data_IF_835780810512
#
_entry.id   IF_835780810512
#
_cell.length_a   1.000
_cell.length_b   1.000
_cell.length_c   1.000
_cell.angle_alpha   90.00
_cell.angle_beta   90.00
_cell.angle_gamma   90.00
#
_symmetry.space_group_name_H-M   'P 1'
#
loop_
_entity.id
_entity.type
_entity.pdbx_description
1 polymer ?
#
# COMPACT_ATOMS: atom_id res chain seq x y z
N UNK A 1 -11.25 -26.08 42.75
CA UNK A 1 -11.02 -26.16 42.03
C UNK A 1 -10.51 -26.42 42.35
N UNK A 2 -11.23 -26.57 42.05
CA UNK A 2 -10.66 -25.76 41.64
C UNK A 2 -10.55 -25.85 41.39
N UNK A 3 -11.19 -26.10 41.11
CA UNK A 3 -10.41 -25.76 40.30
C UNK A 3 -10.82 -25.44 40.11
N UNK A 4 -10.73 -25.51 40.11
CA UNK A 4 -10.55 -25.21 39.65
C UNK A 4 -10.67 -25.29 39.12
N UNK A 5 -10.67 -25.24 39.53
CA UNK A 5 -10.75 -24.42 38.70
C UNK A 5 -10.98 -24.92 38.33
N UNK A 6 -11.18 -24.90 38.37
CA UNK A 6 -11.06 -24.27 38.03
C UNK A 6 -10.92 -24.20 37.57
N UNK A 7 -10.85 -24.47 38.05
CA UNK A 7 -10.83 -23.64 37.25
C UNK A 7 -10.48 -23.71 36.52
N UNK A 8 -11.34 -23.51 36.99
CA UNK A 8 -10.54 -23.35 36.35
C UNK A 8 -10.63 -23.10 35.59
N UNK A 9 -11.33 -22.77 35.72
CA UNK A 9 -11.03 -22.74 35.83
C UNK A 9 -10.62 -22.31 34.86
N UNK A 10 -11.77 -22.61 35.57
CA UNK A 10 -11.15 -22.25 35.02
C UNK A 10 -11.09 -22.45 34.16
N UNK A 11 -11.43 -22.29 34.82
CA UNK A 11 -11.06 -22.50 34.20
C UNK A 11 -11.11 -21.46 33.16
N UNK A 12 -11.36 -21.62 33.59
CA UNK A 12 -11.09 -21.44 32.96
C UNK A 12 -10.73 -21.24 32.47
N UNK A 13 -11.82 -21.19 32.66
CA UNK A 13 -11.09 -21.16 31.64
C UNK A 13 -10.85 -20.53 31.37
N UNK A 14 -11.60 -20.62 31.38
CA UNK A 14 -10.72 -20.27 30.68
C UNK A 14 -10.99 -19.82 30.04
N UNK A 15 -11.34 -19.65 29.74
CA UNK A 15 -10.63 -19.77 29.64
C UNK A 15 -10.76 -19.46 28.70
N UNK A 16 -11.07 -19.51 29.04
CA UNK A 16 -10.83 -19.05 28.31
C UNK A 16 -10.87 -18.93 28.13
N UNK A 17 -11.36 -18.51 27.62
CA UNK A 17 -11.01 -18.80 27.13
C UNK A 17 -10.75 -18.27 26.13
N UNK A 18 -11.49 -18.44 26.33
CA UNK A 18 -10.94 -18.15 26.15
C UNK A 18 -10.91 -18.03 25.56
N UNK A 19 -11.52 -18.01 24.91
CA UNK A 19 -11.37 -18.18 24.07
C UNK A 19 -11.05 -17.57 23.66
N UNK A 20 -11.72 -18.29 23.39
CA UNK A 20 -11.33 -18.08 22.38
C UNK A 20 -11.32 -17.61 21.79
N UNK A 21 -11.85 -18.00 21.99
CA UNK A 21 -11.55 -17.97 21.20
C UNK A 21 -11.24 -18.00 20.71
N UNK A 22 -12.20 -17.84 20.62
CA UNK A 22 -11.74 -17.34 20.14
C UNK A 22 -11.53 -17.40 19.51
N UNK A 23 -11.93 -17.44 19.45
CA UNK A 23 -11.54 -17.08 19.03
C UNK A 23 -11.53 -17.12 18.75
N UNK A 24 -11.90 -17.31 18.87
CA UNK A 24 -11.64 -17.11 17.77
C UNK A 24 -11.64 -17.52 16.86
N UNK A 25 -10.45 -17.68 17.19
CA UNK A 25 -10.78 -17.40 16.11
C UNK A 25 -11.44 -16.30 15.43
N UNK A 26 -12.45 -16.54 14.98
CA UNK A 26 -13.28 -15.49 14.42
C UNK A 26 -12.48 -14.09 14.48
N UNK A 27 -11.34 -13.83 15.81
CA UNK A 27 -10.74 -12.01 15.56
C UNK A 27 -10.44 -12.08 14.67
N UNK A 28 -9.31 -13.46 13.63
CA UNK A 28 -8.82 -13.19 12.84
C UNK A 28 -9.85 -12.68 11.04
N UNK A 29 -10.92 -13.01 10.87
CA UNK A 29 -11.52 -12.57 10.07
C UNK A 29 -11.91 -11.20 10.11
N UNK A 30 -12.00 -10.93 11.53
CA UNK A 30 -12.35 -9.56 11.79
C UNK A 30 -10.46 -8.69 10.95
N UNK A 31 -9.44 -9.01 11.28
CA UNK A 31 -8.51 -8.26 10.84
C UNK A 31 -8.28 -8.77 9.22
N UNK A 32 -8.84 -9.71 8.84
CA UNK A 32 -8.70 -9.67 7.46
C UNK A 32 -9.73 -9.01 6.31
N UNK A 33 -10.50 -7.97 7.48
CA UNK A 33 -11.42 -7.37 6.98
C UNK A 33 -11.25 -6.01 6.76
N UNK A 34 -9.86 -5.75 7.52
CA UNK A 34 -9.15 -4.54 7.43
C UNK A 34 -8.80 -4.16 6.31
N UNK A 35 -8.95 -2.96 5.66
CA UNK A 35 -8.48 -2.63 4.10
C UNK A 35 -7.14 -2.46 3.95
N UNK A 36 -6.97 -2.91 2.83
CA UNK A 36 -5.43 -2.88 2.55
C UNK A 36 -4.89 -1.82 1.80
N UNK A 37 -3.82 -1.26 2.42
CA UNK A 37 -3.58 -0.22 1.42
C UNK A 37 -3.00 -0.85 0.25
N UNK A 38 -3.22 0.44 -0.99
CA UNK A 38 -2.16 -0.28 -2.30
C UNK A 38 -0.95 -0.07 -1.87
N UNK A 39 -0.03 -0.61 -2.63
CA UNK A 39 1.41 -0.86 -3.17
C UNK A 39 2.06 -0.47 -4.04
N UNK A 40 3.19 0.71 -4.62
CA UNK A 40 3.61 0.69 -5.24
C UNK A 40 5.25 -0.21 -5.21
N UNK A 41 5.33 -0.99 -6.29
CA UNK A 41 6.90 -1.55 -6.41
C UNK A 41 7.34 -1.34 -7.39
N UNK A 42 8.54 -1.03 -7.16
CA UNK A 42 9.72 -0.51 -7.67
C UNK A 42 10.27 -1.96 -8.78
N UNK A 43 9.83 -2.61 -10.49
CA UNK A 43 10.29 -3.47 -11.04
C UNK A 43 11.77 -3.06 -11.58
N UNK A 44 12.00 -1.59 -11.99
CA UNK A 44 13.06 -1.57 -12.68
C UNK A 44 13.90 -0.05 -12.74
N UNK A 45 15.03 -0.26 -12.52
CA UNK A 45 16.01 0.68 -12.08
C UNK A 45 16.49 1.08 -10.68
N UNK A 46 16.86 1.86 -10.32
CA UNK A 46 18.03 1.56 -8.88
C UNK A 46 17.55 1.12 -7.93
N UNK A 47 16.57 1.22 -7.72
CA UNK A 47 16.01 1.27 -6.53
C UNK A 47 15.29 -0.50 -6.37
N UNK A 48 14.62 -1.17 -7.60
CA UNK A 48 14.38 -2.09 -7.79
C UNK A 48 14.10 -3.01 -7.01
N UNK A 49 12.81 -3.71 -6.26
CA UNK A 49 12.44 -4.66 -4.84
C UNK A 49 11.93 -3.96 -3.94
N UNK A 50 11.80 -2.29 -4.04
CA UNK A 50 11.36 -1.62 -3.04
C UNK A 50 10.34 -1.83 -3.34
N UNK A 51 8.90 -1.66 -2.01
CA UNK A 51 7.63 -1.04 -2.16
C UNK A 51 7.41 -0.47 -1.13
N UNK A 52 6.64 0.53 -2.07
CA UNK A 52 6.09 1.75 -0.97
C UNK A 52 4.36 1.12 -0.51
N UNK A 53 3.88 1.29 0.76
CA UNK A 53 2.70 1.13 1.41
C UNK A 53 2.04 2.42 0.79
N UNK A 54 1.01 2.88 0.17
CA UNK A 54 0.45 3.96 -0.03
C UNK A 54 -0.61 4.34 1.37
N UNK A 55 -0.32 4.58 2.22
CA UNK A 55 -1.03 5.22 3.45
C UNK A 55 -1.65 6.54 3.65
N UNK A 56 -1.63 7.24 2.94
CA UNK A 56 -1.97 8.39 2.96
C UNK A 56 -2.70 9.00 1.35
N UNK A 57 -4.22 9.97 1.81
CA UNK A 57 -5.01 10.01 1.03
C UNK A 57 -4.29 10.70 -0.31
N UNK A 58 -2.78 11.41 -0.28
CA UNK A 58 -2.48 12.08 -1.37
C UNK A 58 -0.96 11.41 -1.55
N UNK A 59 -0.44 10.85 -2.46
CA UNK A 59 0.65 10.38 -2.30
C UNK A 59 2.22 11.72 -2.91
N UNK A 60 3.07 12.32 -2.54
CA UNK A 60 4.01 12.47 -3.12
C UNK A 60 5.58 11.84 -3.83
N UNK A 61 6.06 11.81 -5.24
CA UNK A 61 6.50 11.19 -5.72
C UNK A 61 7.67 12.00 -6.37
N UNK A 62 8.92 11.38 -6.05
CA UNK A 62 9.75 12.72 -6.61
C UNK A 62 11.25 12.61 -5.98
N UNK A 63 12.27 13.51 -6.17
CA UNK A 63 13.55 13.39 -6.06
C UNK A 63 13.79 14.03 -4.09
N UNK A 64 12.71 14.69 -3.79
CA UNK A 64 12.94 15.54 -2.33
C UNK A 64 12.81 14.65 -1.64
N UNK A 65 13.54 14.22 -0.77
CA UNK A 65 13.76 13.40 0.57
C UNK A 65 12.32 13.14 1.15
N UNK A 66 11.91 14.57 1.24
CA UNK A 66 10.05 14.40 2.06
C UNK A 66 9.33 13.52 1.09
N UNK A 67 9.61 13.37 0.15
CA UNK A 67 8.52 12.62 -1.02
C UNK A 67 7.79 11.11 -0.43
N UNK A 68 6.89 11.09 -0.21
CA UNK A 68 6.08 10.01 -0.06
C UNK A 68 6.95 8.75 -0.60
N UNK A 69 7.16 8.98 -1.67
CA UNK A 69 7.90 7.61 -2.48
C UNK A 69 9.12 8.62 -2.95
N UNK A 70 10.10 8.42 -2.23
CA UNK A 70 11.21 9.00 -2.60
C UNK A 70 12.51 7.82 -3.71
N UNK A 71 12.21 9.25 -4.69
CA UNK A 71 13.09 8.58 -6.20
C UNK A 71 14.15 8.96 -6.66
N UNK A 72 15.23 8.67 -5.83
CA UNK A 72 16.84 9.43 -5.64
C UNK A 72 17.52 8.62 -7.02
N UNK A 73 17.58 10.03 -8.03
CA UNK A 73 18.01 9.63 -9.29
C UNK A 73 17.51 11.28 -9.94
N UNK A 74 18.43 11.66 -10.62
CA UNK A 74 18.89 12.94 -11.20
C UNK A 74 17.87 13.22 -12.70
N UNK A 75 17.09 12.09 -12.63
CA UNK A 75 16.30 11.92 -13.93
C UNK A 75 14.83 12.20 -13.38
N UNK A 76 14.81 12.34 -11.67
CA UNK A 76 13.32 12.44 -11.30
C UNK A 76 13.34 13.70 -11.11
N UNK A 77 12.25 14.79 -11.10
CA UNK A 77 12.23 15.92 -10.81
C UNK A 77 11.68 15.89 -9.11
N UNK A 78 12.14 17.09 -8.22
CA UNK A 78 12.09 17.13 -7.06
C UNK A 78 10.48 16.80 -6.88
N UNK A 79 9.86 17.64 -7.21
CA UNK A 79 8.12 17.08 -7.18
C UNK A 79 7.74 17.05 -8.61
N UNK A 80 8.21 15.78 -8.52
CA UNK A 80 7.88 15.12 -9.86
C UNK A 80 6.15 14.81 -10.14
N UNK A 81 5.72 13.75 -9.71
CA UNK A 81 3.87 13.73 -9.71
C UNK A 81 3.51 13.13 -7.97
N UNK A 82 2.04 13.51 -8.22
CA UNK A 82 0.80 12.58 -7.08
C UNK A 82 0.16 11.50 -7.56
N UNK A 83 -0.08 11.04 -6.66
CA UNK A 83 -1.06 10.07 -6.40
C UNK A 83 -2.07 10.17 -5.24
N UNK A 84 -3.57 10.31 -5.91
CA UNK A 84 -4.55 10.82 -5.59
C UNK A 84 -5.42 9.41 -5.34
N UNK A 85 -5.24 9.22 -3.95
CA UNK A 85 -6.02 7.86 -3.18
C UNK A 85 -7.17 7.57 -2.85
N UNK A 86 -8.01 8.95 -3.72
CA UNK A 86 -9.19 9.16 -2.53
C UNK A 86 -10.67 8.27 -3.83
N UNK A 87 -10.38 7.73 -4.43
CA UNK A 87 -11.66 7.10 -4.70
C UNK A 87 -10.90 5.45 -5.22
N UNK A 88 -9.94 5.14 -4.11
CA UNK A 88 -9.79 3.73 -3.63
C UNK A 88 -11.09 3.22 -3.74
N UNK A 89 -11.99 3.16 -3.57
CA UNK A 89 -13.02 2.23 -3.40
C UNK A 89 -13.88 2.27 -4.39
N UNK A 90 -13.57 2.94 -5.20
CA UNK A 90 -13.84 2.74 -6.79
C UNK A 90 -13.27 1.90 -7.41
N UNK A 91 -12.31 0.96 -6.98
CA UNK A 91 -11.19 0.32 -7.97
C UNK A 91 -10.14 1.88 -8.50
N UNK A 92 -9.92 2.19 -8.36
CA UNK A 92 -8.89 3.41 -8.95
C UNK A 92 -7.90 4.74 -8.47
N UNK A 93 -6.91 4.83 -8.94
CA UNK A 93 -6.50 5.90 -8.16
C UNK A 93 -6.10 7.22 -9.40
N UNK A 94 -5.66 8.12 -8.83
CA UNK A 94 -5.47 8.97 -10.23
C UNK A 94 -3.92 9.85 -10.18
N UNK A 95 -3.06 9.60 -11.03
CA UNK A 95 -1.77 10.01 -10.96
C UNK A 95 -1.40 11.53 -12.35
N UNK A 96 -1.19 12.65 -11.36
CA UNK A 96 -0.73 13.36 -11.90
C UNK A 96 1.02 14.45 -11.93
N UNK A 97 1.20 14.25 -13.35
CA UNK A 97 3.04 14.81 -13.35
C UNK A 97 2.57 16.36 -12.84
N UNK A 98 3.47 17.12 -12.28
CA UNK A 98 4.16 17.87 -11.67
C UNK A 98 4.71 19.06 -12.61
N UNK A 99 4.71 19.12 -13.91
CA UNK A 99 5.28 19.77 -14.59
C UNK A 99 6.87 18.94 -14.78
N UNK A 100 7.24 18.03 -14.50
CA UNK A 100 8.22 17.27 -14.57
C UNK A 100 9.08 17.36 -15.48
N UNK A 101 10.42 17.61 -15.42
CA UNK A 101 11.14 17.67 -16.55
C UNK A 101 11.35 16.93 -17.29
N UNK A 102 11.04 15.59 -17.47
CA UNK A 102 11.45 14.20 -18.36
C UNK A 102 10.20 13.39 -17.99
N UNK A 103 8.92 13.95 -17.86
CA UNK A 103 7.52 13.35 -17.51
C UNK A 103 7.66 12.09 -17.26
N UNK A 104 6.18 11.56 -17.26
CA UNK A 104 5.71 10.78 -15.99
C UNK A 104 5.09 9.69 -17.11
N UNK A 105 5.23 8.25 -17.41
CA UNK A 105 4.40 7.38 -18.24
C UNK A 105 3.40 6.72 -17.43
N UNK A 106 2.05 6.46 -17.89
CA UNK A 106 1.72 5.40 -17.59
C UNK A 106 1.39 4.23 -18.70
N UNK A 107 2.00 2.76 -18.40
CA UNK A 107 1.10 2.23 -19.41
C UNK A 107 2.00 2.26 -20.49
N UNK A 108 2.77 3.01 -20.81
CA UNK A 108 3.63 2.93 -22.14
C UNK A 108 3.41 4.56 -22.43
N UNK A 109 2.40 5.46 -21.98
CA UNK A 109 2.19 6.68 -22.35
C UNK A 109 2.66 7.70 -21.62
N UNK A 110 2.77 9.16 -22.27
CA UNK A 110 3.41 10.10 -21.62
C UNK A 110 1.96 10.37 -20.83
N UNK A 111 1.90 11.16 -19.56
CA UNK A 111 0.72 11.45 -19.43
C UNK A 111 0.64 12.84 -18.84
N UNK A 112 -0.33 13.97 -18.65
CA UNK A 112 -0.29 15.24 -17.80
C UNK A 112 -1.22 14.46 -16.14
N UNK A 113 -2.38 13.84 -16.45
CA UNK A 113 -3.08 13.23 -15.44
C UNK A 113 -3.74 11.93 -16.29
N UNK A 114 -3.88 11.13 -15.66
CA UNK A 114 -4.20 9.58 -15.88
C UNK A 114 -5.03 8.93 -14.42
N UNK A 115 -5.75 7.81 -15.00
CA UNK A 115 -6.08 6.68 -14.22
C UNK A 115 -5.50 5.75 -13.54
N UNK A 116 -5.05 5.37 -12.89
CA UNK A 116 -4.06 4.10 -12.03
C UNK A 116 -5.32 3.05 -11.49
N UNK A 117 -5.04 1.82 -12.37
CA UNK A 117 -6.18 0.66 -11.79
C UNK A 117 -4.67 -0.66 -11.39
N UNK A 118 -5.16 -1.24 -11.01
CA UNK A 118 -4.53 -2.46 -10.06
C UNK A 118 -3.76 -2.91 -11.61
N UNK A 119 -2.26 -3.05 -11.24
CA UNK A 119 -1.39 -3.54 -11.82
C UNK A 119 -0.63 -1.99 -13.42
N UNK A 120 -1.32 -1.14 -13.07
CA UNK A 120 -1.12 -0.09 -13.87
C UNK A 120 0.55 0.13 -13.68
N UNK A 121 1.25 0.58 -14.99
CA UNK A 121 3.08 0.82 -14.73
C UNK A 121 2.93 2.26 -15.23
N UNK A 122 3.82 2.60 -14.00
CA UNK A 122 3.88 4.26 -13.96
C UNK A 122 6.16 4.04 -14.21
N UNK A 123 5.98 4.85 -15.18
CA UNK A 123 7.91 5.47 -15.43
C UNK A 123 7.66 6.82 -15.15
N UNK A 124 9.18 6.73 -14.32
CA UNK A 124 9.73 7.99 -13.72
C UNK A 124 10.67 8.00 -13.99
N UNK A 125 11.44 8.88 -14.72
CA UNK A 125 13.20 8.79 -15.03
C UNK A 125 13.22 7.15 -14.98
N UNK A 126 14.55 6.54 -14.90
CA UNK A 126 14.80 5.61 -14.68
C UNK A 126 14.33 4.61 -14.16
N UNK A 127 12.96 4.91 -12.92
CA UNK A 127 12.45 4.07 -12.31
C UNK A 127 10.90 3.56 -13.29
N UNK A 128 10.63 2.18 -12.84
CA UNK A 128 9.40 1.80 -13.62
C UNK A 128 8.84 0.49 -12.46
N UNK A 129 7.44 0.79 -12.44
CA UNK A 129 6.98 0.86 -10.83
C UNK A 129 5.66 0.51 -11.32
N UNK A 130 4.80 -0.49 -10.36
CA UNK A 130 3.45 -1.38 -10.87
C UNK A 130 2.87 -1.26 -9.52
N UNK A 131 1.52 -0.33 -9.86
CA UNK A 131 0.39 0.09 -9.20
C UNK A 131 -0.68 -1.18 -8.64
N UNK A 132 -0.61 -1.49 -7.05
CA UNK A 132 -1.24 -2.56 -7.37
C UNK A 132 -2.69 -1.86 -6.01
N UNK A 133 -3.55 -1.98 -6.46
CA UNK A 133 -4.62 -1.32 -5.35
C UNK A 133 -5.13 -1.90 -3.98
N UNK A 134 -4.29 -2.75 -3.76
CA UNK A 134 -4.42 -3.51 -1.99
C UNK A 134 -3.03 -4.45 -2.39
N UNK A 135 -2.62 -4.84 -1.02
CA UNK A 135 -1.93 -5.52 -1.33
C UNK A 135 -1.99 -7.10 -1.03
N UNK A 136 -0.94 -8.00 -2.62
CA UNK A 136 -2.09 -9.44 -2.34
C UNK A 136 -1.87 -10.00 -0.88
N UNK A 137 -2.89 -10.15 -0.68
CA UNK A 137 -2.48 -11.24 0.42
C UNK A 137 -2.32 -13.23 -0.16
N UNK A 138 -2.38 -13.53 -1.06
CA UNK A 138 -2.52 -14.76 -1.10
C UNK A 138 -2.22 -15.54 -0.61
#
# INVERSE_FOLDING_TARGET
>A
MSTDDIKQQSPDSTEIFRMPSADDTVPDLMAQQKPSHPVLTIVKGPQTGQTFVLNLPQISLGRDPKSSVFLNDMTVSRNHATIDLSNLSLGYATIEDLDSLNGTWVDGAIINKATLRDGSTIQIGTFRMVFHTSRVSA
#
